data_IF_350822514003
#
_entry.id   IF_350822514003
#
_cell.length_a   1.000
_cell.length_b   1.000
_cell.length_c   1.000
_cell.angle_alpha   90.00
_cell.angle_beta   90.00
_cell.angle_gamma   90.00
#
_symmetry.space_group_name_H-M   'P 1'
#
loop_
_entity.id
_entity.type
_entity.pdbx_description
1 polymer ?
#
# COMPACT_ATOMS: atom_id res chain seq x y z
N UNK A 1 -11.64 -0.12 -14.01
CA UNK A 1 -12.02 0.08 -13.24
C UNK A 1 -10.83 -1.01 -12.44
N UNK A 2 -10.75 -0.63 -11.03
CA UNK A 2 -9.71 -1.24 -10.38
C UNK A 2 -10.15 -2.31 -10.31
N UNK A 3 -9.52 -3.16 -9.35
CA UNK A 3 -10.39 -4.71 -8.74
C UNK A 3 -10.37 -4.37 -7.24
N UNK A 4 -9.14 -3.14 -6.92
CA UNK A 4 -9.44 -3.45 -5.27
C UNK A 4 -10.64 -2.51 -4.90
N UNK A 5 -11.46 -3.61 -4.36
CA UNK A 5 -12.57 -3.18 -3.14
C UNK A 5 -12.18 -2.08 -1.64
N UNK A 6 -11.00 -2.47 -1.25
CA UNK A 6 -10.76 -1.35 -0.05
C UNK A 6 -9.47 -1.35 -0.10
N UNK A 7 -9.27 -0.05 0.11
CA UNK A 7 -7.53 0.60 0.73
C UNK A 7 -7.45 1.14 1.77
N UNK A 8 -6.58 0.38 3.00
CA UNK A 8 -6.24 0.44 4.14
C UNK A 8 -4.93 1.02 4.53
N UNK A 9 -4.80 2.33 5.70
CA UNK A 9 -3.69 2.68 5.95
C UNK A 9 -3.16 2.43 7.11
N UNK A 10 -1.81 1.64 7.14
CA UNK A 10 -1.04 0.92 8.14
C UNK A 10 -0.72 2.13 9.29
N UNK A 11 -1.19 1.90 10.59
CA UNK A 11 -0.70 2.86 11.38
C UNK A 11 -1.73 3.60 12.17
N UNK A 12 -2.65 3.59 10.78
CA UNK A 12 -3.83 4.74 11.33
C UNK A 12 -5.20 4.59 11.10
N UNK A 13 -6.12 5.56 10.89
CA UNK A 13 -7.49 5.61 10.06
C UNK A 13 -7.14 5.06 8.44
N UNK A 14 -7.87 4.60 7.82
CA UNK A 14 -8.39 4.58 6.23
C UNK A 14 -7.69 5.83 5.49
N UNK A 15 -7.08 5.83 4.51
CA UNK A 15 -7.05 7.58 3.73
C UNK A 15 -8.31 7.98 3.39
N UNK A 16 -8.38 9.09 3.35
CA UNK A 16 -9.99 9.95 3.21
C UNK A 16 -9.88 9.75 1.32
N UNK A 17 -11.45 9.74 1.10
CA UNK A 17 -11.70 9.37 -0.39
C UNK A 17 -10.99 11.01 -0.76
N UNK A 18 -10.21 10.08 -2.17
CA UNK A 18 -9.63 11.77 -2.68
C UNK A 18 -8.10 11.68 -2.66
N UNK A 19 -7.98 11.04 -1.62
CA UNK A 19 -6.17 11.39 -1.47
C UNK A 19 -5.46 10.05 -2.34
N UNK A 20 -4.41 11.16 -2.79
CA UNK A 20 -4.02 10.48 -4.25
C UNK A 20 -2.67 9.19 -3.33
N UNK A 21 -2.60 8.11 -4.21
CA UNK A 21 -2.30 6.96 -3.99
C UNK A 21 -0.73 6.80 -5.21
N UNK A 22 0.44 7.21 -4.23
CA UNK A 22 1.34 6.90 -5.00
C UNK A 22 1.92 4.99 -4.88
N UNK A 23 1.22 4.88 -6.28
CA UNK A 23 1.50 3.32 -6.66
C UNK A 23 3.04 3.09 -7.31
N UNK A 24 3.65 3.68 -7.12
CA UNK A 24 5.53 3.09 -7.69
C UNK A 24 5.94 2.35 -8.90
N UNK A 25 4.36 2.53 -9.57
CA UNK A 25 4.70 1.12 -10.21
C UNK A 25 4.32 0.31 -10.17
N UNK A 26 4.07 -0.24 -8.85
CA UNK A 26 4.03 -1.50 -7.53
C UNK A 26 2.75 -1.57 -7.16
N UNK A 27 1.56 -2.43 -7.17
CA UNK A 27 1.00 -2.64 -6.30
C UNK A 27 0.16 -4.27 -6.60
N UNK A 28 0.17 -4.31 -4.98
CA UNK A 28 -0.22 -6.19 -4.82
C UNK A 28 -0.93 -5.90 -3.73
N UNK A 29 -2.18 -5.53 -3.99
CA UNK A 29 -3.29 -5.99 -3.62
C UNK A 29 -3.75 -7.43 -2.70
N UNK A 30 -4.21 -7.52 -1.74
CA UNK A 30 -3.95 -8.84 -0.90
C UNK A 30 -5.70 -8.93 -0.72
N UNK A 31 -6.15 -10.48 -0.98
CA UNK A 31 -7.51 -10.45 -0.71
C UNK A 31 -7.70 -11.12 0.88
N UNK A 32 -8.25 -9.95 1.60
CA UNK A 32 -8.68 -10.16 3.25
C UNK A 32 -10.70 -9.92 3.55
N UNK A 33 -10.96 -10.67 4.15
CA UNK A 33 -12.52 -11.30 4.46
C UNK A 33 -12.98 -11.04 2.69
N UNK A 34 -12.83 -11.55 2.35
CA UNK A 34 -13.28 -12.12 0.62
C UNK A 34 -13.32 -10.48 0.14
N UNK A 35 -12.05 -9.73 0.30
CA UNK A 35 -12.32 -8.16 -0.60
C UNK A 35 -10.46 -8.08 -1.47
N UNK A 36 -10.45 -7.81 -2.13
CA UNK A 36 -9.73 -7.37 -2.61
C UNK A 36 -9.08 -5.81 -1.85
N UNK A 37 -7.94 -6.37 -0.94
CA UNK A 37 -7.90 -4.87 -0.33
C UNK A 37 -6.20 -4.84 -0.32
N UNK A 38 -5.91 -3.32 -0.45
CA UNK A 38 -4.56 -2.48 -0.78
C UNK A 38 -4.17 -2.15 0.04
N UNK A 39 -3.24 -2.18 0.73
CA UNK A 39 -2.33 -1.62 2.40
C UNK A 39 -0.99 -0.52 1.61
N UNK A 40 -1.75 0.38 2.36
CA UNK A 40 -1.13 1.80 2.24
C UNK A 40 -0.39 2.23 3.61
N UNK A 41 0.72 2.83 3.28
CA UNK A 41 1.54 3.52 4.48
C UNK A 41 1.74 5.42 4.04
N UNK A 42 1.58 6.16 5.01
CA UNK A 42 1.35 7.61 5.10
C UNK A 42 2.65 8.11 4.28
N UNK A 43 2.63 8.63 3.11
CA UNK A 43 4.32 9.51 2.69
C UNK A 43 4.03 10.80 2.65
N UNK A 44 5.57 11.57 2.74
CA UNK A 44 5.19 12.96 2.36
C UNK A 44 4.40 13.80 1.56
N UNK A 45 3.38 14.49 1.82
CA UNK A 45 2.96 15.70 0.72
C UNK A 45 1.11 15.04 1.20
N UNK A 46 0.99 13.96 2.44
CA UNK A 46 -0.52 13.93 2.33
C UNK A 46 -0.90 12.79 1.67
N UNK A 47 -0.04 12.27 0.98
CA UNK A 47 -0.11 11.36 0.31
C UNK A 47 -0.23 9.77 0.77
N UNK A 48 -0.42 8.85 0.09
CA UNK A 48 -0.37 7.17 0.59
C UNK A 48 0.51 6.50 -0.49
N UNK A 49 0.95 5.55 -0.41
CA UNK A 49 1.68 4.29 -0.89
C UNK A 49 1.20 2.73 -0.49
N UNK A 50 2.10 2.17 -1.56
CA UNK A 50 1.67 0.65 -1.12
C UNK A 50 2.79 0.35 0.17
N UNK A 51 2.04 -0.38 0.82
CA UNK A 51 2.96 -0.99 2.15
C UNK A 51 3.95 -1.79 1.51
N UNK A 52 4.00 -2.74 1.21
CA UNK A 52 5.15 -3.65 0.02
C UNK A 52 5.85 -2.87 -0.94
N UNK A 53 7.21 -3.03 -0.77
CA UNK A 53 8.40 -2.18 -1.71
C UNK A 53 8.67 -3.22 -2.80
N UNK A 54 8.87 -3.13 -3.94
CA UNK A 54 9.22 -4.08 -5.03
C UNK A 54 10.84 -4.70 -5.17
N UNK A 55 11.50 -3.93 -4.15
CA UNK A 55 12.58 -4.48 -3.94
C UNK A 55 12.98 -4.53 -2.34
N UNK A 56 12.74 -5.41 -1.24
CA UNK A 56 13.52 -5.39 -0.46
C UNK A 56 14.87 -5.48 -0.36
N UNK A 57 15.19 -3.96 0.05
CA UNK A 57 16.71 -3.94 0.38
C UNK A 57 17.18 -5.40 0.89
N UNK A 58 17.99 -6.53 0.30
CA UNK A 58 18.34 -7.16 0.91
C UNK A 58 19.24 -7.18 1.82
N UNK A 59 19.03 -6.51 3.03
CA UNK A 59 20.05 -6.08 4.38
C UNK A 59 19.86 -7.60 4.85
N UNK A 60 20.10 -8.72 4.93
CA UNK A 60 20.68 -9.99 5.07
C UNK A 60 21.54 -10.96 3.93
N UNK A 61 22.27 -10.82 3.54
CA UNK A 61 23.00 -12.08 2.65
C UNK A 61 24.43 -11.94 3.24
N UNK A 62 25.31 -11.18 3.90
CA UNK A 62 26.68 -11.23 5.03
C UNK A 62 26.27 -11.29 6.44
N UNK A 63 26.09 -12.95 6.59
CA UNK A 63 27.00 -13.24 7.72
C UNK A 63 26.47 -14.82 8.17
#
# INVERSE_FOLDING_TARGET
MSAIGRVTQLGGPPPADGTELDTRDFVRPRWQDGVLTLVTMPVAGGRVAPFEVPNPTPCCADH
#
